data_IF_448240645064
#
_entry.id   IF_448240645064
#
_cell.length_a   1.000
_cell.length_b   1.000
_cell.length_c   1.000
_cell.angle_alpha   90.00
_cell.angle_beta   90.00
_cell.angle_gamma   90.00
#
_symmetry.space_group_name_H-M   'P 1'
#
loop_
_entity.id
_entity.type
_entity.pdbx_description
1 polymer ?
#
# COMPACT_ATOMS: atom_id res chain seq x y z
N UNK A 1 10.26 -5.20 -0.68
CA UNK A 1 10.09 -3.63 0.14
C UNK A 1 10.49 -2.27 0.10
N UNK A 2 10.03 -2.11 -1.58
CA UNK A 2 9.80 -0.41 -1.61
C UNK A 2 9.57 0.35 -0.80
N UNK A 3 10.45 1.10 -0.05
CA UNK A 3 10.36 2.23 0.41
C UNK A 3 9.69 3.18 -0.64
N UNK A 4 8.49 3.30 -0.41
CA UNK A 4 7.61 4.38 -1.73
C UNK A 4 7.63 5.32 -0.76
N UNK A 5 8.90 6.44 -0.87
CA UNK A 5 8.58 7.26 -0.43
C UNK A 5 7.65 8.19 -2.05
N UNK A 6 6.70 8.21 -1.25
CA UNK A 6 5.72 9.44 -2.68
C UNK A 6 6.74 10.61 -2.23
N UNK A 7 7.78 11.25 -2.86
CA UNK A 7 8.45 12.65 -3.41
C UNK A 7 6.76 12.69 -3.93
N UNK A 8 6.44 13.94 -3.75
CA UNK A 8 4.56 14.43 -3.67
C UNK A 8 4.08 13.75 -4.96
N UNK A 9 3.15 13.16 -4.81
CA UNK A 9 2.12 12.44 -5.59
C UNK A 9 1.30 13.96 -5.77
N UNK A 10 1.89 14.69 -7.27
CA UNK A 10 1.03 15.63 -7.82
C UNK A 10 -0.17 14.66 -8.09
N UNK A 11 -1.32 14.70 -7.87
CA UNK A 11 -2.60 14.82 -8.29
C UNK A 11 -3.03 15.91 -8.41
N UNK A 12 -3.00 16.56 -9.52
CA UNK A 12 -3.91 17.41 -9.90
C UNK A 12 -5.03 16.45 -10.53
N UNK A 13 -6.42 16.98 -9.57
CA UNK A 13 -7.50 17.01 -10.48
C UNK A 13 -7.61 17.14 -12.23
N UNK A 14 -8.06 16.24 -12.81
CA UNK A 14 -8.61 16.98 -14.28
C UNK A 14 -9.44 18.05 -13.67
N UNK A 15 -9.31 19.60 -14.41
CA UNK A 15 -10.84 20.18 -14.06
C UNK A 15 -11.92 19.81 -14.72
N UNK A 16 -12.63 18.39 -14.38
CA UNK A 16 -14.09 18.57 -14.32
C UNK A 16 -14.87 19.13 -13.95
N UNK A 17 -15.66 19.94 -14.17
CA UNK A 17 -17.60 20.24 -13.09
C UNK A 17 -18.13 18.76 -13.29
N UNK A 18 -18.70 18.86 -12.31
CA UNK A 18 -19.51 17.87 -12.46
C UNK A 18 -20.29 18.30 -11.59
N UNK A 19 -21.92 18.66 -12.74
CA UNK A 19 -23.30 19.58 -11.87
C UNK A 19 -23.61 18.25 -11.39
N UNK A 20 -24.17 17.88 -9.89
CA UNK A 20 -25.14 17.01 -9.10
C UNK A 20 -26.23 17.54 -9.75
N UNK A 21 -27.16 16.59 -9.69
CA UNK A 21 -28.67 17.39 -9.44
C UNK A 21 -28.52 17.62 -8.01
N UNK A 22 -29.80 18.83 -8.13
CA UNK A 22 -29.30 19.72 -6.50
C UNK A 22 -30.01 18.77 -5.00
N UNK A 23 -30.59 17.54 -5.64
CA UNK A 23 -30.97 17.20 -4.05
C UNK A 23 -29.77 15.76 -3.69
N UNK A 24 -28.29 15.92 -3.72
CA UNK A 24 -27.43 15.08 -3.75
C UNK A 24 -26.32 16.14 -3.09
N UNK A 25 -25.74 16.22 -1.25
CA UNK A 25 -24.84 16.22 -1.10
C UNK A 25 -23.50 16.42 -1.49
N UNK A 26 -22.90 17.16 -2.30
CA UNK A 26 -21.42 16.96 -3.23
C UNK A 26 -20.59 17.14 -1.81
N UNK A 27 -20.30 16.06 -1.31
CA UNK A 27 -18.75 16.25 -0.84
C UNK A 27 -17.76 17.26 -1.51
N UNK A 28 -17.57 18.55 -0.65
CA UNK A 28 -16.49 19.57 -1.15
C UNK A 28 -14.94 19.02 -0.45
N UNK A 29 -14.11 18.70 -1.58
CA UNK A 29 -12.64 18.86 -1.46
C UNK A 29 -11.87 20.67 -1.18
N UNK A 30 -11.66 20.28 -0.39
CA UNK A 30 -10.97 21.97 -0.29
C UNK A 30 -9.84 22.31 -1.08
N UNK A 31 -10.47 23.29 -1.92
CA UNK A 31 -9.33 23.50 -3.02
C UNK A 31 -7.89 24.01 -2.82
N UNK A 32 -7.33 24.13 -1.63
CA UNK A 32 -6.38 24.72 -1.23
C UNK A 32 -5.95 23.78 -0.07
N UNK A 33 -4.81 23.03 -0.96
CA UNK A 33 -3.98 21.80 0.20
C UNK A 33 -3.22 22.87 1.24
N UNK A 34 -2.85 23.20 2.37
CA UNK A 34 -1.66 23.90 2.94
C UNK A 34 -0.58 22.78 4.00
N UNK A 35 0.32 22.26 3.16
CA UNK A 35 1.13 21.29 3.83
C UNK A 35 1.83 21.69 4.97
N UNK A 36 1.29 21.91 6.25
CA UNK A 36 2.22 22.67 7.26
C UNK A 36 2.45 21.64 8.35
N UNK A 37 2.46 20.18 7.68
CA UNK A 37 3.49 19.65 8.52
C UNK A 37 4.47 18.68 7.91
N UNK A 38 5.69 18.56 8.77
CA UNK A 38 7.05 17.76 8.01
C UNK A 38 6.54 16.35 7.17
N UNK A 39 7.58 16.18 6.63
CA UNK A 39 7.33 14.99 5.81
C UNK A 39 7.54 13.19 6.50
N UNK A 40 6.26 12.34 6.58
CA UNK A 40 6.60 11.48 7.55
C UNK A 40 6.66 9.86 6.07
N UNK A 41 7.32 9.03 6.56
CA UNK A 41 7.54 7.94 5.70
C UNK A 41 7.42 6.72 5.72
N UNK A 42 6.43 6.21 5.30
CA UNK A 42 6.13 4.80 5.08
C UNK A 42 6.58 3.55 4.72
N UNK A 43 7.35 2.47 5.09
CA UNK A 43 8.06 1.54 4.94
C UNK A 43 7.20 0.67 4.89
N UNK A 44 7.03 -0.68 4.07
CA UNK A 44 5.93 -1.32 3.85
C UNK A 44 6.93 -2.38 3.22
N UNK A 45 6.54 -3.80 3.70
CA UNK A 45 6.90 -5.01 3.41
C UNK A 45 5.09 -5.43 2.99
N UNK A 46 5.20 -6.78 1.98
CA UNK A 46 4.49 -7.15 1.26
C UNK A 46 4.60 -8.91 1.53
N UNK A 47 3.97 -9.75 2.36
CA UNK A 47 4.42 -10.89 2.51
C UNK A 47 3.49 -11.70 1.80
N UNK A 48 4.10 -12.53 0.11
CA UNK A 48 2.99 -13.11 -0.84
C UNK A 48 2.77 -14.57 -0.27
N UNK A 49 3.35 -14.89 0.83
CA UNK A 49 2.62 -16.45 1.63
C UNK A 49 1.52 -16.00 2.38
N UNK A 50 1.48 -15.01 3.23
CA UNK A 50 0.66 -15.01 3.99
C UNK A 50 -0.83 -13.92 3.39
N UNK A 51 0.03 -13.25 2.53
CA UNK A 51 -0.64 -12.03 2.08
C UNK A 51 -1.10 -10.92 2.84
N UNK A 52 -0.07 -10.80 3.87
CA UNK A 52 0.04 -9.82 5.17
C UNK A 52 0.67 -8.60 4.22
N UNK A 53 0.33 -7.31 5.06
CA UNK A 53 0.61 -6.12 4.26
C UNK A 53 1.69 -5.34 6.02
N UNK A 54 2.64 -5.26 5.50
CA UNK A 54 3.41 -4.79 7.00
C UNK A 54 4.15 -3.51 7.09
N UNK A 55 4.19 -2.66 8.10
CA UNK A 55 5.53 -1.69 7.48
C UNK A 55 4.98 -0.79 8.75
N UNK A 56 6.06 -0.06 9.03
CA UNK A 56 6.57 1.16 9.88
C UNK A 56 6.74 2.53 9.51
N UNK A 57 6.37 3.69 10.59
CA UNK A 57 6.35 4.85 10.01
C UNK A 57 8.19 5.33 10.50
N UNK A 58 8.68 5.92 9.75
CA UNK A 58 9.84 7.38 9.82
C UNK A 58 9.80 8.75 9.55
N UNK A 59 10.53 9.39 10.01
CA UNK A 59 10.62 10.94 10.08
C UNK A 59 11.65 11.07 9.21
N UNK A 60 12.30 10.40 8.67
CA UNK A 60 13.42 10.30 7.85
C UNK A 60 13.17 9.05 6.36
N UNK A 61 13.89 9.08 5.06
CA UNK A 61 13.87 7.75 4.44
C UNK A 61 15.77 8.37 4.07
N UNK A 62 16.46 7.76 5.08
CA UNK A 62 18.07 7.12 5.21
C UNK A 62 17.72 5.66 4.98
N UNK A 63 19.10 5.03 5.01
CA UNK A 63 19.44 3.83 4.70
C UNK A 63 19.65 3.41 6.34
N UNK A 64 19.62 4.13 7.53
CA UNK A 64 19.72 3.71 9.43
C UNK A 64 17.96 3.53 9.21
N UNK A 65 16.98 4.33 8.59
CA UNK A 65 15.85 4.12 8.66
C UNK A 65 15.32 2.58 7.94
N UNK A 66 15.45 2.42 6.39
CA UNK A 66 15.74 1.24 6.26
C UNK A 66 16.14 0.02 6.84
N UNK A 67 17.58 -0.23 7.14
CA UNK A 67 18.01 -0.89 7.96
C UNK A 67 17.34 -0.91 9.49
N UNK A 68 16.86 -0.40 10.58
CA UNK A 68 16.01 -0.73 11.05
C UNK A 68 15.14 -1.34 10.96
N UNK A 69 14.52 -1.17 9.76
CA UNK A 69 12.99 -1.55 9.36
C UNK A 69 13.22 -2.87 9.02
N UNK A 70 14.43 -3.35 8.45
CA UNK A 70 15.07 -4.70 7.85
C UNK A 70 14.87 -5.72 9.54
N UNK A 71 15.29 -4.97 10.21
CA UNK A 71 16.04 -5.81 11.51
C UNK A 71 14.68 -6.23 12.51
N UNK A 72 13.27 -5.29 11.96
CA UNK A 72 11.96 -4.94 12.79
C UNK A 72 11.59 -6.53 12.11
N UNK A 73 11.45 -6.35 10.57
CA UNK A 73 10.91 -7.50 9.73
C UNK A 73 11.90 -8.85 9.30
N UNK A 74 13.21 -8.94 10.21
CA UNK A 74 13.96 -10.51 10.39
C UNK A 74 13.11 -10.92 11.49
N UNK A 75 12.77 -10.19 12.71
CA UNK A 75 12.35 -10.90 13.64
C UNK A 75 10.86 -11.35 13.81
N UNK A 76 10.40 -11.47 12.50
CA UNK A 76 9.08 -12.04 12.41
C UNK A 76 8.85 -13.41 11.64
N UNK A 77 10.17 -13.64 11.41
CA UNK A 77 10.52 -14.56 10.50
C UNK A 77 11.17 -15.34 11.21
N UNK A 78 10.90 -16.99 11.14
CA UNK A 78 12.18 -17.80 11.23
C UNK A 78 13.43 -17.91 11.11
N UNK A 79 14.33 -17.56 11.69
CA UNK A 79 15.96 -17.43 11.63
C UNK A 79 16.91 -18.41 10.72
N UNK A 80 15.75 -19.50 11.04
CA UNK A 80 16.45 -21.28 10.37
C UNK A 80 16.61 -20.65 8.91
N UNK A 81 15.52 -19.90 8.26
CA UNK A 81 14.83 -20.03 6.82
C UNK A 81 15.50 -18.69 6.44
N UNK A 82 15.69 -18.27 5.26
CA UNK A 82 15.89 -17.51 4.01
C UNK A 82 15.49 -16.39 3.86
N UNK A 83 15.08 -15.23 4.26
CA UNK A 83 14.13 -13.98 3.94
C UNK A 83 14.25 -13.87 2.79
N UNK A 84 13.88 -14.15 1.20
CA UNK A 84 13.64 -13.64 0.45
C UNK A 84 13.31 -12.21 -0.15
N UNK A 85 13.60 -11.08 -0.46
CA UNK A 85 13.10 -9.75 -0.24
C UNK A 85 13.77 -8.87 -1.72
N UNK A 86 12.37 -8.69 -2.50
CA UNK A 86 12.51 -8.20 -3.61
C UNK A 86 12.10 -6.55 -3.51
N UNK A 87 12.46 -5.87 -4.22
CA UNK A 87 12.80 -4.15 -3.62
C UNK A 87 13.24 -3.46 -5.20
N UNK A 88 12.77 -2.16 -5.14
CA UNK A 88 13.50 -1.23 -5.94
C UNK A 88 14.88 -1.41 -6.26
N UNK A 89 15.68 -0.39 -6.70
CA UNK A 89 17.20 0.10 -6.68
C UNK A 89 17.51 1.04 -6.28
N UNK A 90 16.34 1.51 -5.08
CA UNK A 90 16.78 2.78 -4.49
C UNK A 90 18.11 3.04 -4.06
N UNK A 91 18.92 4.17 -3.78
CA UNK A 91 20.16 3.96 -3.56
C UNK A 91 20.79 3.69 -2.18
N UNK A 92 19.80 4.16 -1.07
CA UNK A 92 19.97 3.46 0.37
C UNK A 92 19.51 2.35 0.55
N UNK A 93 18.89 1.42 -0.05
CA UNK A 93 19.25 -0.15 -0.37
C UNK A 93 20.37 -0.92 -1.02
N UNK A 94 21.69 0.36 -1.21
CA UNK A 94 22.96 0.11 -2.38
C UNK A 94 23.85 0.16 -1.31
N UNK A 95 23.81 0.56 0.31
CA UNK A 95 24.60 0.92 1.09
C UNK A 95 25.65 -0.42 1.55
N UNK A 96 26.78 -0.27 1.76
CA UNK A 96 27.38 -1.71 1.78
C UNK A 96 26.80 -2.01 3.17
N UNK A 97 26.57 -1.04 4.53
CA UNK A 97 26.38 -1.25 5.69
C UNK A 97 24.83 -1.84 5.66
N UNK A 98 24.14 -1.76 4.60
CA UNK A 98 22.79 -2.27 4.50
C UNK A 98 23.52 -3.66 3.91
N UNK A 99 24.03 -4.38 2.87
CA UNK A 99 24.51 -5.19 2.34
C UNK A 99 25.81 -6.19 3.45
N UNK A 100 26.25 -5.16 4.23
CA UNK A 100 26.78 -6.24 5.29
C UNK A 100 25.80 -6.64 6.39
N UNK A 101 24.97 -6.52 6.53
CA UNK A 101 23.98 -7.20 7.63
C UNK A 101 23.20 -8.17 6.90
N UNK A 102 22.62 -7.94 5.20
CA UNK A 102 22.20 -8.97 4.81
C UNK A 102 22.63 -10.33 4.94
N UNK A 103 23.91 -10.27 4.23
CA UNK A 103 25.25 -11.67 4.54
C UNK A 103 25.11 -11.75 5.90
N UNK A 104 24.78 -11.11 6.70
CA UNK A 104 25.08 -12.09 8.02
C UNK A 104 23.53 -12.89 8.69
N UNK A 105 22.30 -12.44 8.06
CA UNK A 105 21.25 -12.18 8.38
C UNK A 105 20.26 -13.35 7.91
N UNK A 106 20.68 -14.11 7.08
CA UNK A 106 19.99 -15.57 5.91
C UNK A 106 19.16 -14.63 5.33
N UNK A 107 19.59 -13.49 5.02
CA UNK A 107 18.51 -12.31 3.94
C UNK A 107 18.98 -12.43 2.46
N UNK A 108 18.17 -12.54 1.37
CA UNK A 108 18.96 -12.38 0.02
C UNK A 108 17.88 -11.46 -0.42
N UNK A 109 18.58 -10.62 -1.54
CA UNK A 109 17.93 -9.13 -2.09
C UNK A 109 17.76 -9.41 -3.42
N UNK A 110 16.92 -8.94 -4.07
CA UNK A 110 16.35 -8.81 -5.47
C UNK A 110 16.09 -7.80 -5.79
N UNK A 111 16.78 -7.24 -6.45
CA UNK A 111 16.29 -5.50 -7.28
C UNK A 111 16.42 -5.86 -8.55
N UNK A 112 14.84 -5.00 -8.91
CA UNK A 112 14.22 -5.12 -10.00
C UNK A 112 14.95 -4.15 -10.84
N UNK A 113 14.84 -4.60 -12.30
CA UNK A 113 15.64 -3.63 -13.02
C UNK A 113 15.34 -2.25 -13.20
N UNK A 114 16.22 -1.17 -13.60
CA UNK A 114 15.68 -0.05 -13.41
C UNK A 114 13.89 0.15 -14.71
N UNK A 115 13.91 1.41 -14.04
CA UNK A 115 12.09 1.49 -14.32
C UNK A 115 10.97 0.54 -14.69
N UNK A 116 11.90 -1.06 -13.94
CA UNK A 116 10.46 -2.10 -14.08
C UNK A 116 9.88 -2.08 -12.60
N UNK A 117 9.16 -1.13 -12.57
CA UNK A 117 8.08 -0.83 -10.94
C UNK A 117 7.02 -1.62 -10.66
N UNK A 118 6.60 -2.42 -12.32
CA UNK A 118 5.23 -3.08 -12.22
C UNK A 118 6.05 -4.41 -11.64
N UNK A 119 6.95 -4.72 -11.93
CA UNK A 119 7.46 -6.08 -10.97
C UNK A 119 7.34 -6.34 -9.59
N UNK A 120 7.38 -5.02 -9.17
CA UNK A 120 7.13 -4.73 -7.26
C UNK A 120 5.84 -5.06 -7.02
N UNK A 121 5.59 -6.07 -6.52
CA UNK A 121 4.43 -6.86 -6.07
C UNK A 121 3.65 -5.49 -5.14
N UNK A 122 4.46 -5.54 -4.15
CA UNK A 122 3.99 -4.55 -3.20
C UNK A 122 2.95 -3.40 -3.69
N UNK A 123 3.65 -2.47 -5.06
CA UNK A 123 3.08 -1.18 -5.63
C UNK A 123 1.68 -1.17 -5.57
N UNK A 124 1.35 -2.08 -6.18
CA UNK A 124 -0.58 -2.74 -6.49
C UNK A 124 -0.92 -2.88 -5.33
N UNK A 125 -0.69 -3.17 -3.71
CA UNK A 125 -1.07 -2.81 -2.33
C UNK A 125 -1.11 -1.52 -1.98
N UNK A 126 -0.17 -0.51 -2.43
CA UNK A 126 -0.25 0.64 -2.58
C UNK A 126 -1.52 1.68 -2.91
N UNK A 127 -1.82 1.34 -4.32
CA UNK A 127 -2.64 1.69 -5.21
C UNK A 127 -4.35 1.38 -4.37
N UNK A 128 -4.40 0.49 -3.59
CA UNK A 128 -5.30 0.14 -2.54
C UNK A 128 -5.34 0.84 -1.12
N UNK A 129 -4.27 0.95 -0.61
CA UNK A 129 -4.24 1.61 0.42
C UNK A 129 -4.35 3.01 0.23
N UNK A 130 -4.13 3.17 -0.89
CA UNK A 130 -4.38 5.32 -1.10
C UNK A 130 -5.29 5.31 -1.59
N UNK A 131 -5.95 4.70 -1.69
CA UNK A 131 -8.17 5.12 -2.57
C UNK A 131 -8.19 4.79 -1.34
N UNK A 132 -8.06 4.00 -0.57
CA UNK A 132 -8.95 3.83 0.85
C UNK A 132 -8.56 4.90 2.19
N UNK A 133 -7.56 4.79 2.55
CA UNK A 133 -6.92 5.39 3.46
C UNK A 133 -6.31 6.98 3.25
N UNK A 134 -6.46 7.56 2.02
CA UNK A 134 -5.77 8.75 1.36
C UNK A 134 -6.10 9.77 0.97
N UNK A 135 -6.90 8.98 0.07
CA UNK A 135 -7.84 9.94 -0.90
C UNK A 135 -9.09 10.13 -0.32
N UNK A 136 -9.95 11.39 -1.19
CA UNK A 136 -10.72 12.02 0.14
C UNK A 136 -10.42 12.11 1.76
N UNK A 137 -9.73 12.50 2.01
CA UNK A 137 -9.22 12.86 3.40
C UNK A 137 -8.34 14.13 3.73
N UNK A 138 -9.19 14.49 4.65
CA UNK A 138 -8.20 15.71 5.32
C UNK A 138 -7.99 15.89 6.44
N UNK A 139 -6.63 15.07 6.74
CA UNK A 139 -5.89 14.51 8.29
C UNK A 139 -5.16 15.75 8.88
N UNK A 140 -5.74 16.08 10.11
CA UNK A 140 -4.69 17.61 10.54
C UNK A 140 -3.85 17.44 10.93
N UNK A 141 -3.31 15.96 11.29
CA UNK A 141 -2.31 15.54 12.10
C UNK A 141 -1.44 14.67 10.92
N UNK A 142 -0.30 14.02 11.61
CA UNK A 142 0.49 12.82 10.76
C UNK A 142 -0.05 11.82 11.86
N UNK A 143 -0.21 12.19 12.81
CA UNK A 143 -0.78 10.95 14.34
C UNK A 143 -2.20 10.58 13.31
N UNK A 144 -3.07 11.34 13.19
CA UNK A 144 -4.35 10.90 12.66
C UNK A 144 -3.68 10.11 10.93
N UNK A 145 -3.07 10.52 10.20
CA UNK A 145 -2.93 9.61 8.80
C UNK A 145 -2.53 8.33 9.76
N UNK A 146 -1.48 8.44 10.03
CA UNK A 146 -0.74 7.36 10.57
C UNK A 146 -1.81 6.18 11.21
N UNK A 147 -2.81 6.52 11.76
CA UNK A 147 -3.98 5.73 12.27
C UNK A 147 -4.41 5.58 11.01
N UNK A 148 -5.16 6.21 10.63
CA UNK A 148 -5.88 5.88 9.35
C UNK A 148 -4.77 4.64 8.42
N UNK A 149 -3.68 4.74 8.26
CA UNK A 149 -3.52 4.05 7.30
C UNK A 149 -3.09 2.69 8.47
N UNK A 150 -3.03 2.64 9.68
CA UNK A 150 -2.78 1.77 10.56
C UNK A 150 -4.33 1.00 10.79
N UNK A 151 -5.22 1.46 10.40
CA UNK A 151 -6.87 0.43 10.49
C UNK A 151 -7.32 0.27 9.56
N UNK A 152 -6.66 0.80 7.96
CA UNK A 152 -6.71 0.06 6.82
C UNK A 152 -5.57 -1.37 6.95
N UNK A 153 -4.15 -1.16 7.43
CA UNK A 153 -3.77 -2.30 7.42
C UNK A 153 -4.24 -3.36 8.74
N UNK A 154 -4.71 -3.00 8.95
CA UNK A 154 -5.84 -3.76 10.23
C UNK A 154 -6.70 -4.49 9.61
N UNK A 155 -7.62 -4.04 9.11
CA UNK A 155 -8.77 -4.77 7.95
C UNK A 155 -8.53 -5.21 6.79
N UNK A 156 -7.38 -4.57 6.25
CA UNK A 156 -6.88 -5.63 5.29
C UNK A 156 -6.50 -6.83 5.93
N UNK A 157 -5.28 -6.94 6.40
CA UNK A 157 -4.89 -8.38 7.00
C UNK A 157 -5.86 -9.36 7.68
N UNK A 158 -6.83 -8.72 8.39
CA UNK A 158 -8.07 -9.22 9.12
C UNK A 158 -8.64 -10.66 8.11
N UNK A 159 -9.23 -11.63 8.53
CA UNK A 159 -9.64 -12.47 8.24
C UNK A 159 -10.75 -12.22 7.08
N UNK A 160 -11.03 -12.16 5.99
CA UNK A 160 -12.02 -12.41 4.75
C UNK A 160 -12.38 -13.34 4.60
N UNK A 161 -13.82 -13.50 5.07
CA UNK A 161 -14.73 -15.10 3.88
C UNK A 161 -14.64 -14.21 2.64
N UNK A 162 -13.92 -14.72 1.88
CA UNK A 162 -13.88 -14.11 -0.07
C UNK A 162 -15.47 -15.35 -0.03
N UNK A 163 -16.34 -15.03 -0.30
CA UNK A 163 -17.55 -15.38 -0.57
C UNK A 163 -17.28 -15.68 -2.02
N UNK A 164 -16.11 -16.80 -2.73
CA UNK A 164 -15.64 -17.40 -4.43
C UNK A 164 -17.27 -17.98 -4.37
N UNK A 165 -18.14 -17.71 -4.80
CA UNK A 165 -19.21 -18.06 -5.49
C UNK A 165 -18.71 -18.56 -6.73
N UNK A 166 -18.97 -20.02 -7.25
CA UNK A 166 -18.47 -20.20 -8.24
C UNK A 166 -18.92 -19.72 -9.22
N UNK A 167 -18.23 -19.29 -10.63
CA UNK A 167 -18.60 -18.49 -11.56
C UNK A 167 -19.77 -19.15 -12.57
N UNK A 168 -20.07 -20.29 -12.52
CA UNK A 168 -21.24 -21.35 -12.61
C UNK A 168 -22.77 -21.05 -11.70
N UNK A 169 -22.24 -20.67 -10.66
CA UNK A 169 -23.78 -20.42 -9.82
C UNK A 169 -24.17 -19.23 -9.97
N UNK A 170 -23.19 -18.21 -10.92
CA UNK A 170 -23.73 -17.11 -10.85
C UNK A 170 -24.64 -16.69 -12.26
N UNK A 171 -24.21 -17.98 -13.30
CA UNK A 171 -24.89 -17.62 -14.81
C UNK A 171 -26.35 -18.23 -13.94
N UNK A 172 -26.93 -18.63 -13.79
CA UNK A 172 -28.10 -19.84 -13.07
C UNK A 172 -28.93 -18.39 -12.67
N UNK A 173 -28.50 -17.66 -11.38
CA UNK A 173 -29.63 -16.57 -10.79
C UNK A 173 -29.65 -15.73 -11.77
N UNK A 174 -29.22 -14.97 -13.39
CA UNK A 174 -29.31 -14.13 -14.19
C UNK A 174 -29.97 -14.58 -15.18
N UNK A 175 -30.70 -16.69 -15.31
CA UNK A 175 -31.40 -16.51 -16.06
C UNK A 175 -33.04 -16.92 -15.62
N UNK A 176 -32.97 -16.85 -14.64
CA UNK A 176 -34.36 -16.77 -14.01
C UNK A 176 -34.82 -15.30 -13.95
N UNK A 177 -34.06 -14.35 -14.02
CA UNK A 177 -34.98 -12.98 -14.12
C UNK A 177 -35.21 -12.52 -14.92
N UNK A 178 -34.82 -12.76 -16.66
CA UNK A 178 -34.95 -13.26 -17.85
C UNK A 178 -36.58 -13.37 -18.26
N UNK A 179 -37.00 -15.09 -17.23
CA UNK A 179 -37.95 -15.21 -17.48
C UNK A 179 -39.49 -14.28 -16.78
N UNK A 180 -39.41 -12.94 -16.51
CA UNK A 180 -40.45 -12.55 -15.77
C UNK A 180 -40.69 -11.25 -16.60
N UNK A 181 -40.07 -10.93 -17.76
CA UNK A 181 -40.25 -9.65 -18.47
C UNK A 181 -40.60 -10.36 -20.30
N UNK A 182 -41.33 -11.51 -20.26
CA UNK A 182 -41.53 -12.15 -21.21
C UNK A 182 -43.10 -12.44 -20.91
N UNK A 183 -44.37 -12.16 -20.24
CA UNK A 183 -45.57 -12.31 -20.05
C UNK A 183 -46.69 -10.98 -19.84
#
# INVERSE_FOLDING_TARGET
>A
MSIAVTHGLCCFPPAGFATAKMAKRVERLRATYCRTGRVRHFLAAYDLETGMLLGRFYSRKTWIEFLRFLRWLRRRYPQSETLHIVMDNYSPHLKEEVWAWVRANNVKFYLTPSNASWLNRIECQFTGLKKFALDNSDYRSHKEQEQAIRRYLAWRNGRRAIAAEPWRSSLRKNTTSTRRVAA
#
